data_IF_126788052047
#
_entry.id   IF_126788052047
#
_cell.length_a   1.000
_cell.length_b   1.000
_cell.length_c   1.000
_cell.angle_alpha   90.00
_cell.angle_beta   90.00
_cell.angle_gamma   90.00
#
_symmetry.space_group_name_H-M   'P 1'
#
loop_
_entity.id
_entity.type
_entity.pdbx_description
1 polymer ?
#
# COMPACT_ATOMS: atom_id res chain seq x y z
N UNK A 1 -23.41 27.22 11.42
CA UNK A 1 -22.82 26.27 11.72
C UNK A 1 -21.63 25.92 11.22
N UNK A 2 -20.18 26.86 10.93
CA UNK A 2 -19.66 26.51 9.60
C UNK A 2 -18.31 25.32 9.94
N UNK A 3 -18.47 24.42 9.15
CA UNK A 3 -17.61 23.05 9.38
C UNK A 3 -16.50 24.18 8.83
N UNK A 4 -15.36 23.84 9.81
CA UNK A 4 -14.31 24.72 9.71
C UNK A 4 -13.32 23.33 9.16
N UNK A 5 -13.23 23.40 7.96
CA UNK A 5 -12.50 22.08 6.79
C UNK A 5 -10.95 22.63 7.80
N UNK A 6 -10.72 22.21 8.14
CA UNK A 6 -9.25 22.22 8.44
C UNK A 6 -8.08 21.54 7.78
N UNK A 7 -8.30 21.26 6.43
CA UNK A 7 -7.23 20.70 5.34
C UNK A 7 -6.57 20.78 5.55
N UNK A 8 -5.14 20.78 7.11
CA UNK A 8 -3.78 21.14 6.52
C UNK A 8 -3.14 20.20 5.45
N UNK A 9 -2.67 20.59 4.37
CA UNK A 9 -1.67 20.19 3.61
C UNK A 9 -0.23 20.43 4.33
N UNK A 10 -0.17 19.72 5.50
CA UNK A 10 1.21 19.41 5.96
C UNK A 10 1.69 18.04 5.05
N UNK A 11 1.63 18.15 3.94
CA UNK A 11 2.75 17.24 2.93
C UNK A 11 4.03 17.45 3.82
N UNK A 12 3.95 16.55 4.91
CA UNK A 12 5.09 16.60 5.80
C UNK A 12 5.54 15.06 5.01
N UNK A 13 7.22 15.06 5.15
CA UNK A 13 7.86 14.05 4.29
C UNK A 13 7.33 12.99 4.78
N UNK A 14 6.38 12.16 3.96
CA UNK A 14 5.72 10.90 4.26
C UNK A 14 6.68 9.96 3.69
N UNK A 15 7.29 9.22 4.49
CA UNK A 15 7.84 8.15 4.63
C UNK A 15 7.26 7.18 3.67
N UNK A 16 8.01 7.38 2.29
CA UNK A 16 6.95 6.70 1.32
C UNK A 16 7.47 5.40 1.58
N UNK A 17 8.09 4.39 2.10
CA UNK A 17 8.32 3.30 2.50
C UNK A 17 6.94 2.88 3.93
N UNK A 18 6.30 3.94 4.44
CA UNK A 18 5.74 3.69 5.75
C UNK A 18 3.82 3.70 5.46
N UNK A 19 3.75 3.76 4.29
CA UNK A 19 2.46 3.81 3.46
C UNK A 19 2.46 2.51 3.12
N UNK A 20 1.71 1.87 3.45
CA UNK A 20 1.33 0.23 2.87
C UNK A 20 0.69 0.65 1.64
N UNK A 21 0.85 -0.19 0.70
CA UNK A 21 0.64 -0.49 -0.42
C UNK A 21 -0.96 -0.70 -1.25
N UNK A 22 -1.94 -0.02 -1.82
CA UNK A 22 -3.39 -0.46 -1.98
C UNK A 22 -3.12 -1.30 -3.31
N UNK A 23 -4.56 -1.63 -3.10
CA UNK A 23 -4.46 -2.26 -4.64
C UNK A 23 -5.26 -1.24 -5.52
N UNK A 24 -4.64 -1.88 -6.54
CA UNK A 24 -4.46 -0.96 -7.85
C UNK A 24 -3.54 0.47 -7.95
N UNK A 25 -2.70 0.42 -6.74
CA UNK A 25 -1.32 0.95 -7.00
C UNK A 25 0.10 0.35 -7.95
N UNK A 26 0.61 1.17 -8.08
CA UNK A 26 1.96 1.13 -9.54
C UNK A 26 2.88 0.70 -7.71
N UNK A 27 3.23 -0.43 -8.14
CA UNK A 27 4.51 -1.24 -7.43
C UNK A 27 6.02 -0.14 -7.58
N UNK A 28 6.09 0.46 -7.22
CA UNK A 28 7.44 1.22 -7.24
C UNK A 28 8.51 0.64 -6.83
N UNK A 29 8.76 -0.20 -6.80
CA UNK A 29 10.11 -1.43 -6.03
C UNK A 29 9.58 -2.97 -5.95
N UNK A 30 10.23 -3.29 -7.08
CA UNK A 30 9.47 -4.94 -7.14
C UNK A 30 10.31 -5.73 -6.03
N UNK A 31 10.03 -6.87 -4.86
CA UNK A 31 9.98 -7.58 -4.28
C UNK A 31 8.63 -8.36 -4.01
N UNK A 32 8.62 -8.64 -2.73
CA UNK A 32 8.31 -9.51 -1.89
C UNK A 32 7.80 -8.76 -0.83
N UNK A 33 6.19 -8.62 -0.95
CA UNK A 33 5.27 -8.03 -0.12
C UNK A 33 4.64 -8.79 0.65
N UNK A 34 4.28 -8.43 1.59
CA UNK A 34 2.93 -9.32 2.69
C UNK A 34 1.75 -8.51 2.91
N UNK A 35 0.64 -9.38 2.95
CA UNK A 35 -0.73 -8.87 3.01
C UNK A 35 -0.85 -8.62 4.68
N UNK A 36 -1.14 -6.95 4.66
CA UNK A 36 -0.84 -6.90 6.50
C UNK A 36 -2.15 -7.16 7.28
N UNK A 37 -3.22 -7.90 6.06
CA UNK A 37 -4.08 -9.03 7.31
C UNK A 37 -4.31 -9.89 7.17
N UNK A 38 -3.78 -11.17 6.30
CA UNK A 38 -3.40 -12.45 6.51
C UNK A 38 -1.99 -12.79 6.77
N UNK A 39 -1.23 -11.99 6.48
CA UNK A 39 0.38 -12.20 6.48
C UNK A 39 0.55 -13.12 5.13
N UNK A 40 -0.24 -12.97 4.35
CA UNK A 40 0.06 -13.93 3.00
C UNK A 40 1.50 -13.11 2.14
N UNK A 41 2.11 -13.62 1.63
CA UNK A 41 3.64 -12.97 1.16
C UNK A 41 2.73 -13.25 -0.51
N UNK A 42 3.43 -12.07 -1.17
CA UNK A 42 3.30 -12.07 -2.97
C UNK A 42 4.33 -11.24 -3.44
N UNK A 43 4.80 -12.03 -4.40
CA UNK A 43 5.88 -10.80 -5.35
C UNK A 43 5.01 -9.97 -6.02
N UNK A 44 5.43 -8.97 -6.24
CA UNK A 44 5.39 -7.72 -7.06
C UNK A 44 6.80 -7.57 -7.96
N UNK A 45 6.16 -6.67 -9.08
CA UNK A 45 7.48 -6.44 -10.36
C UNK A 45 7.43 -4.99 -9.84
N UNK A 46 8.30 -4.11 -10.36
CA UNK A 46 8.23 -3.00 -9.93
C UNK A 46 7.15 -2.69 -11.70
N UNK A 47 7.00 -1.58 -11.50
CA UNK A 47 5.43 -1.60 -12.53
C UNK A 47 4.52 -1.78 -12.69
N UNK A 48 4.24 -3.09 -11.74
CA UNK A 48 2.94 -3.54 -11.89
C UNK A 48 1.93 -2.97 -10.88
N UNK A 49 0.69 -3.51 -11.10
CA UNK A 49 -0.48 -3.44 -9.89
C UNK A 49 -0.46 -4.01 -8.84
N UNK A 50 -0.60 -3.80 -7.32
CA UNK A 50 -1.06 -4.67 -6.38
C UNK A 50 -2.01 -4.92 -6.76
N UNK A 51 -2.69 -6.42 -6.78
CA UNK A 51 -3.74 -7.01 -6.92
C UNK A 51 -4.27 -7.74 -5.63
N UNK A 52 -5.71 -7.86 -5.56
CA UNK A 52 -6.07 -8.33 -3.83
C UNK A 52 -5.68 -9.44 -3.58
N UNK A 53 -5.64 -9.73 -2.43
CA UNK A 53 -4.59 -11.01 -1.84
C UNK A 53 -6.00 -12.19 -1.93
N UNK A 54 -5.39 -13.37 -2.67
CA UNK A 54 -6.20 -14.84 -2.73
C UNK A 54 -7.16 -15.06 -1.48
N UNK A 55 -6.54 -14.88 -0.76
CA UNK A 55 -7.37 -15.05 0.96
C UNK A 55 -8.12 -14.36 1.44
N UNK A 56 -8.20 -12.67 1.19
CA UNK A 56 -8.76 -11.78 2.15
C UNK A 56 -9.89 -10.85 0.95
N UNK A 57 -9.61 -11.37 -0.17
CA UNK A 57 -9.88 -10.51 -1.56
C UNK A 57 -9.55 -8.84 -1.94
N UNK A 58 -10.45 -8.02 -2.01
CA UNK A 58 -10.36 -6.80 -2.86
C UNK A 58 -10.47 -5.81 -1.99
N UNK A 59 -10.73 -5.92 -1.25
CA UNK A 59 -11.44 -4.99 0.05
C UNK A 59 -10.40 -4.74 1.14
N UNK A 60 -10.09 -3.70 1.11
CA UNK A 60 -9.00 -2.47 1.46
C UNK A 60 -7.78 -3.06 2.01
N UNK A 61 -7.53 -3.73 1.35
CA UNK A 61 -6.05 -4.46 1.39
C UNK A 61 -4.82 -3.84 1.11
N UNK A 62 -3.92 -3.74 1.93
CA UNK A 62 -2.74 -3.60 1.45
C UNK A 62 -1.43 -3.91 1.64
N UNK A 63 -0.43 -3.83 1.11
CA UNK A 63 0.78 -4.54 0.83
C UNK A 63 2.11 -4.14 1.46
N UNK A 64 2.56 -4.42 2.65
CA UNK A 64 3.71 -4.14 3.39
C UNK A 64 5.24 -4.68 2.58
N UNK A 65 6.22 -3.98 1.79
CA UNK A 65 7.02 -4.93 1.07
C UNK A 65 8.07 -5.54 2.59
N UNK A 66 8.58 -6.42 2.19
CA UNK A 66 9.05 -7.55 3.17
C UNK A 66 10.43 -7.46 2.53
N UNK A 67 11.05 -7.63 1.44
CA UNK A 67 12.23 -7.74 0.31
C UNK A 67 12.21 -7.30 -0.75
N UNK A 68 12.93 -6.25 -0.86
CA UNK A 68 12.80 -5.47 -2.20
C UNK A 68 14.14 -6.35 -3.18
N UNK A 69 13.80 -6.55 -3.90
CA UNK A 69 14.34 -7.66 -5.26
C UNK A 69 15.80 -6.96 -6.58
#
# INVERSE_FOLDING_TARGET
MDYDLNYQEDAGNVDLDAIPNKIGDLCGEGGTYECTTCGEESDFKKGDRFSGCDHCGDEYLTWNLLNAA
#
